data_IF_601038557352
#
_entry.id   IF_601038557352
#
_cell.length_a   1.000
_cell.length_b   1.000
_cell.length_c   1.000
_cell.angle_alpha   90.00
_cell.angle_beta   90.00
_cell.angle_gamma   90.00
#
_symmetry.space_group_name_H-M   'P 1'
#
loop_
_entity.id
_entity.type
_entity.pdbx_description
1 polymer ?
#
# COMPACT_ATOMS: atom_id res chain seq x y z
N UNK A 1 -18.77 -48.52 -10.99
CA UNK A 1 -18.29 -47.69 -9.30
C UNK A 1 -17.19 -47.32 -10.11
N UNK A 2 -16.67 -46.10 -9.93
CA UNK A 2 -15.71 -45.62 -10.81
C UNK A 2 -15.93 -44.20 -9.88
N UNK A 3 -16.11 -43.57 -8.46
CA UNK A 3 -16.35 -42.66 -7.83
C UNK A 3 -15.05 -41.86 -7.64
N UNK A 4 -13.65 -42.92 -7.16
CA UNK A 4 -12.64 -42.32 -6.63
C UNK A 4 -12.03 -41.74 -7.12
N UNK A 5 -11.74 -41.32 -8.32
CA UNK A 5 -10.93 -40.33 -8.91
C UNK A 5 -10.88 -38.95 -8.84
N UNK A 6 -12.25 -38.37 -9.24
CA UNK A 6 -12.58 -36.94 -8.68
C UNK A 6 -12.61 -36.60 -7.74
N UNK A 7 -12.73 -37.28 -6.58
CA UNK A 7 -12.90 -37.67 -4.83
C UNK A 7 -11.35 -36.79 -4.66
N UNK A 8 -10.48 -37.52 -4.71
CA UNK A 8 -9.04 -37.58 -4.78
C UNK A 8 -8.42 -36.01 -5.11
N UNK A 9 -8.44 -36.34 -6.27
CA UNK A 9 -8.00 -34.68 -7.01
C UNK A 9 -8.91 -33.57 -6.35
N UNK A 10 -9.79 -33.39 -5.84
CA UNK A 10 -10.60 -32.20 -5.20
C UNK A 10 -9.73 -32.17 -3.52
N UNK A 11 -9.65 -33.53 -3.21
CA UNK A 11 -8.84 -33.32 -1.76
C UNK A 11 -6.97 -32.62 -2.24
N UNK A 12 -6.98 -32.66 -3.24
CA UNK A 12 -5.42 -32.31 -3.66
C UNK A 12 -5.22 -31.12 -3.74
N UNK A 13 -6.48 -30.49 -4.45
CA UNK A 13 -6.67 -28.71 -4.51
C UNK A 13 -6.73 -28.15 -3.35
N UNK A 14 -8.31 -29.03 -2.76
CA UNK A 14 -8.52 -28.34 -1.16
C UNK A 14 -6.66 -27.87 -0.18
N UNK A 15 -6.14 -29.12 -0.15
CA UNK A 15 -4.76 -29.44 0.40
C UNK A 15 -3.77 -28.55 -0.22
N UNK A 16 -3.93 -27.96 -1.53
CA UNK A 16 -2.63 -26.85 -2.17
C UNK A 16 -3.30 -25.81 -1.35
N UNK A 17 -4.52 -25.19 -1.71
CA UNK A 17 -5.24 -24.21 -1.02
C UNK A 17 -4.64 -23.40 0.55
N UNK A 18 -4.92 -24.97 1.16
CA UNK A 18 -4.81 -25.02 2.59
C UNK A 18 -3.33 -24.21 2.75
N UNK A 19 -2.04 -24.59 2.20
CA UNK A 19 -1.11 -24.70 2.55
C UNK A 19 -0.55 -22.95 1.62
N UNK A 20 -1.37 -22.91 0.50
CA UNK A 20 -0.98 -21.62 0.26
C UNK A 20 -1.37 -20.20 1.40
N UNK A 21 -3.11 -19.96 2.03
CA UNK A 21 -3.13 -19.73 2.68
C UNK A 21 -2.17 -19.59 4.12
N UNK A 22 -1.73 -20.77 4.55
CA UNK A 22 -0.71 -21.19 5.54
C UNK A 22 0.67 -19.97 5.26
N UNK A 23 1.25 -20.55 3.93
CA UNK A 23 2.55 -19.47 3.43
C UNK A 23 2.15 -18.25 3.70
N UNK A 24 0.44 -17.83 3.17
CA UNK A 24 0.37 -16.56 3.13
C UNK A 24 0.42 -15.41 4.73
N UNK A 25 -0.19 -16.28 5.39
CA UNK A 25 -0.20 -16.07 7.25
C UNK A 25 1.45 -15.66 7.51
N UNK A 26 2.15 -16.46 6.93
CA UNK A 26 3.78 -16.52 7.62
C UNK A 26 4.52 -15.51 6.65
N UNK A 27 4.41 -15.34 5.26
CA UNK A 27 4.85 -13.86 4.81
C UNK A 27 4.54 -12.59 4.99
N UNK A 28 3.03 -12.91 4.87
CA UNK A 28 2.25 -11.45 5.16
C UNK A 28 2.47 -11.09 3.47
N UNK A 29 2.88 -11.65 2.54
CA UNK A 29 3.39 -11.04 1.20
C UNK A 29 2.24 -10.50 -0.13
N UNK A 30 0.68 -11.23 0.82
CA UNK A 30 -0.14 -10.57 -0.40
C UNK A 30 -0.20 -11.20 -1.72
N UNK A 31 0.51 -12.55 -1.89
CA UNK A 31 0.66 -13.02 -2.95
C UNK A 31 0.49 -14.78 -3.38
N UNK A 32 0.43 -15.27 -2.21
CA UNK A 32 -0.12 -16.74 -2.25
C UNK A 32 -1.37 -16.74 -2.13
N UNK A 33 -1.95 -16.06 -1.42
CA UNK A 33 -3.78 -15.76 -1.09
C UNK A 33 -4.01 -15.99 -2.71
N UNK A 34 -3.88 -15.98 -4.01
CA UNK A 34 -4.21 -15.80 -5.26
C UNK A 34 -4.22 -17.22 -6.08
N UNK A 35 -3.08 -17.65 -5.61
CA UNK A 35 -2.93 -19.19 -5.62
C UNK A 35 -3.76 -20.18 -4.93
N UNK A 36 -4.39 -19.70 -3.65
CA UNK A 36 -5.50 -20.06 -3.36
C UNK A 36 -6.67 -20.50 -3.77
N UNK A 37 -6.83 -19.04 -3.86
CA UNK A 37 -8.19 -18.52 -5.07
C UNK A 37 -8.12 -19.49 -6.61
N UNK A 38 -7.35 -19.75 -6.92
CA UNK A 38 -6.72 -20.59 -8.11
C UNK A 38 -6.96 -22.43 -7.90
N UNK A 39 -6.52 -22.35 -6.55
CA UNK A 39 -6.69 -23.89 -6.13
C UNK A 39 -8.09 -24.12 -6.26
N UNK A 40 -9.00 -23.39 -5.45
CA UNK A 40 -10.23 -23.75 -5.17
C UNK A 40 -11.30 -24.31 -6.25
N UNK A 41 -11.24 -22.85 -7.77
CA UNK A 41 -11.09 -23.29 -9.02
C UNK A 41 -11.45 -24.70 -10.00
N UNK A 42 -10.06 -24.99 -9.33
CA UNK A 42 -9.52 -26.34 -9.97
C UNK A 42 -10.04 -27.78 -9.29
N UNK A 43 -10.57 -27.17 -7.39
CA UNK A 43 -10.89 -28.38 -6.63
C UNK A 43 -12.56 -28.28 -7.55
N UNK A 44 -13.15 -27.39 -7.30
CA UNK A 44 -14.88 -27.13 -8.53
C UNK A 44 -14.73 -27.81 -9.66
N UNK A 45 -13.60 -27.72 -10.67
CA UNK A 45 -13.58 -27.95 -12.19
C UNK A 45 -13.45 -29.90 -11.40
N UNK A 46 -12.65 -30.12 -10.43
CA UNK A 46 -12.59 -31.90 -9.88
C UNK A 46 -13.57 -32.15 -9.73
N UNK A 47 -14.31 -31.72 -8.73
CA UNK A 47 -15.33 -32.18 -8.21
C UNK A 47 -16.88 -32.25 -9.55
N UNK A 48 -16.32 -31.38 -10.69
CA UNK A 48 -16.99 -31.87 -12.17
C UNK A 48 -16.54 -33.28 -12.84
N UNK A 49 -15.60 -33.60 -12.41
CA UNK A 49 -14.88 -34.74 -13.15
C UNK A 49 -14.00 -34.59 -13.95
N UNK A 50 -13.88 -32.80 -14.46
CA UNK A 50 -13.29 -32.59 -15.73
C UNK A 50 -11.91 -33.23 -15.37
N UNK A 51 -11.01 -33.17 -16.71
CA UNK A 51 -9.63 -34.17 -16.53
C UNK A 51 -8.50 -33.12 -16.04
N UNK A 52 -7.90 -33.66 -15.38
CA UNK A 52 -6.54 -32.98 -14.76
C UNK A 52 -5.80 -31.46 -15.43
N UNK A 53 -5.76 -32.02 -17.01
CA UNK A 53 -5.10 -31.05 -17.39
C UNK A 53 -5.67 -29.47 -17.78
N UNK A 54 -7.31 -29.92 -17.59
CA UNK A 54 -8.09 -28.65 -17.59
C UNK A 54 -8.11 -27.82 -16.08
N UNK A 55 -7.99 -28.67 -15.48
CA UNK A 55 -8.11 -27.91 -13.80
C UNK A 55 -6.40 -27.17 -13.25
N UNK A 56 -5.32 -27.78 -13.88
CA UNK A 56 -4.34 -27.05 -13.98
C UNK A 56 -4.62 -25.99 -14.61
N UNK A 57 -5.09 -25.62 -16.11
CA UNK A 57 -5.12 -24.86 -17.06
C UNK A 57 -5.71 -23.58 -16.33
N UNK A 58 -7.09 -23.97 -15.67
CA UNK A 58 -7.68 -22.94 -15.08
C UNK A 58 -7.50 -22.39 -13.92
N UNK A 59 -6.43 -23.33 -13.01
CA UNK A 59 -5.28 -22.79 -11.74
C UNK A 59 -4.64 -21.65 -12.23
N UNK A 60 -3.93 -21.96 -13.10
CA UNK A 60 -2.47 -21.21 -13.84
C UNK A 60 -3.30 -19.67 -13.86
N UNK A 61 -4.27 -19.84 -15.37
CA UNK A 61 -5.21 -18.42 -15.80
C UNK A 61 -5.71 -17.94 -14.53
N UNK A 62 -6.80 -18.49 -13.83
CA UNK A 62 -7.29 -17.53 -12.49
C UNK A 62 -6.57 -17.44 -11.08
N UNK A 63 -5.22 -17.99 -11.23
CA UNK A 63 -4.43 -17.51 -10.49
C UNK A 63 -3.47 -15.86 -10.87
N UNK A 64 -3.04 -16.28 -11.88
CA UNK A 64 -2.54 -15.15 -12.45
C UNK A 64 -3.50 -13.94 -13.21
N UNK A 65 -4.69 -14.03 -13.46
CA UNK A 65 -5.73 -12.69 -13.42
C UNK A 65 -6.12 -12.20 -11.61
N UNK A 66 -5.99 -13.13 -10.88
CA UNK A 66 -6.22 -12.73 -9.72
C UNK A 66 -5.04 -11.79 -9.16
N UNK A 67 -3.74 -12.42 -9.56
CA UNK A 67 -2.84 -11.03 -9.13
C UNK A 67 -2.50 -9.99 -10.15
N UNK A 68 -3.05 -10.33 -11.83
CA UNK A 68 -3.24 -9.08 -12.63
C UNK A 68 -3.82 -8.20 -12.08
N UNK A 69 -5.09 -8.18 -11.63
CA UNK A 69 -6.20 -7.33 -11.15
C UNK A 69 -5.81 -6.76 -9.75
N UNK A 70 -5.58 -7.57 -8.84
CA UNK A 70 -5.41 -7.48 -7.43
C UNK A 70 -3.93 -6.36 -7.46
N UNK A 71 -2.92 -6.67 -7.83
CA UNK A 71 -1.51 -6.14 -7.65
C UNK A 71 -1.81 -4.46 -7.60
N UNK A 72 -2.45 -3.73 -8.46
CA UNK A 72 -2.55 -1.95 -8.41
C UNK A 72 -3.03 -2.00 -7.43
N UNK A 73 -4.06 -2.84 -6.75
CA UNK A 73 -4.77 -2.36 -5.19
C UNK A 73 -4.04 -2.89 -4.30
N UNK A 74 -3.18 -3.73 -3.85
CA UNK A 74 -2.47 -4.69 -3.24
C UNK A 74 -1.71 -3.45 -3.00
N UNK A 75 -0.52 -2.66 -4.24
CA UNK A 75 0.18 -1.80 -4.03
C UNK A 75 0.18 -0.45 -3.42
N UNK A 76 -1.36 -0.41 -4.08
CA UNK A 76 -1.69 1.17 -3.58
C UNK A 76 -1.93 1.08 -1.92
N UNK A 77 -2.65 -0.33 -1.60
CA UNK A 77 -3.32 -0.34 -0.02
C UNK A 77 -1.72 -0.21 0.68
N UNK A 78 -0.81 -1.53 0.47
CA UNK A 78 0.14 -1.50 1.28
C UNK A 78 1.47 0.06 1.19
N UNK A 79 1.62 0.77 0.02
CA UNK A 79 2.46 2.05 0.31
C UNK A 79 1.49 3.21 1.03
N UNK A 80 0.01 2.79 0.98
CA UNK A 80 -0.54 4.24 1.95
C UNK A 80 -0.45 4.36 3.06
N UNK A 81 0.33 3.31 3.38
CA UNK A 81 0.54 3.23 5.20
C UNK A 81 1.91 4.10 5.62
N UNK A 82 2.89 4.66 5.02
CA UNK A 82 3.83 4.85 5.63
C UNK A 82 4.17 6.17 6.13
N UNK A 83 3.22 7.34 5.82
CA UNK A 83 4.14 8.47 5.84
C UNK A 83 2.65 9.30 5.69
N UNK A 84 1.56 9.33 5.38
CA UNK A 84 0.34 10.61 5.06
C UNK A 84 -0.64 10.66 6.44
N UNK A 85 -0.91 9.52 7.38
CA UNK A 85 -1.92 10.13 8.33
C UNK A 85 -1.93 11.81 9.44
N UNK A 86 -0.27 11.67 9.36
CA UNK A 86 -0.50 12.50 10.84
C UNK A 86 0.39 14.07 10.16
N UNK A 87 1.36 14.01 9.09
CA UNK A 87 1.81 14.73 8.47
C UNK A 87 0.88 15.61 7.75
N UNK A 88 -0.12 15.07 6.72
CA UNK A 88 -0.80 15.40 5.87
C UNK A 88 -1.97 16.52 6.34
N UNK A 89 -1.97 15.99 7.81
CA UNK A 89 -2.96 16.56 9.06
C UNK A 89 -2.53 18.31 8.55
N UNK A 90 -1.34 18.47 8.66
CA UNK A 90 -0.89 19.80 9.06
C UNK A 90 -1.19 20.78 7.51
N UNK A 91 -1.32 20.09 6.41
CA UNK A 91 -1.50 21.20 5.19
C UNK A 91 -2.72 21.93 5.30
N UNK A 92 -2.67 22.87 5.51
CA UNK A 92 -3.75 24.46 5.33
C UNK A 92 -3.62 24.90 7.12
N UNK A 93 -2.88 24.23 8.02
CA UNK A 93 -2.73 24.80 9.11
C UNK A 93 -1.68 25.96 9.31
N UNK A 94 -1.77 27.05 10.25
CA UNK A 94 -1.11 27.69 10.63
C UNK A 94 0.27 27.62 11.75
N UNK A 95 0.99 27.80 11.41
CA UNK A 95 2.05 27.74 11.66
C UNK A 95 2.98 29.06 12.52
N UNK A 96 3.74 29.02 13.20
CA UNK A 96 4.54 30.08 13.65
C UNK A 96 6.51 29.95 13.37
N UNK A 97 6.77 30.58 12.30
CA UNK A 97 8.41 30.35 12.36
C UNK A 97 8.86 30.34 13.71
N UNK A 98 9.79 29.70 13.69
CA UNK A 98 10.74 29.64 15.00
C UNK A 98 11.95 30.08 14.68
N UNK A 99 12.02 29.76 13.51
CA UNK A 99 14.02 30.25 12.79
C UNK A 99 13.71 30.99 11.52
N UNK A 100 14.40 31.56 11.20
CA UNK A 100 13.99 32.45 9.75
C UNK A 100 14.42 31.04 8.70
N UNK A 101 13.36 31.28 7.81
CA UNK A 101 13.32 30.38 6.72
C UNK A 101 14.55 31.13 5.26
N UNK A 102 15.05 30.70 5.00
CA UNK A 102 16.20 30.52 3.88
C UNK A 102 16.09 29.32 3.12
N UNK A 103 15.30 28.95 1.97
CA UNK A 103 15.63 28.35 0.61
C UNK A 103 17.11 28.43 0.78
N UNK A 104 17.84 29.42 0.07
CA UNK A 104 19.32 29.31 -0.33
C UNK A 104 20.14 28.60 0.43
N UNK A 105 20.44 28.91 1.98
CA UNK A 105 20.87 28.59 3.04
C UNK A 105 20.39 27.00 3.63
N UNK A 106 19.37 27.06 3.20
CA UNK A 106 17.98 25.35 3.47
C UNK A 106 18.23 25.57 4.82
N UNK A 107 18.01 26.35 5.56
CA UNK A 107 17.36 26.94 7.16
C UNK A 107 15.76 27.18 6.76
N UNK A 108 15.21 26.75 8.32
CA UNK A 108 13.79 27.38 8.71
C UNK A 108 13.24 26.30 9.13
N UNK A 109 12.26 26.75 10.73
CA UNK A 109 11.27 26.29 11.46
C UNK A 109 10.12 26.31 11.28
N UNK A 110 9.25 26.04 11.38
CA UNK A 110 8.12 26.52 12.25
C UNK A 110 7.49 26.02 12.79
N UNK A 111 6.59 26.33 14.21
CA UNK A 111 5.83 25.44 15.35
C UNK A 111 4.30 25.02 14.73
N UNK A 112 3.72 24.01 14.69
CA UNK A 112 2.73 23.44 14.17
C UNK A 112 1.96 22.59 15.36
N UNK A 113 1.10 22.91 15.92
CA UNK A 113 0.41 21.96 16.96
C UNK A 113 1.34 21.84 17.82
N UNK A 114 1.96 22.29 18.23
CA UNK A 114 3.22 22.64 19.80
C UNK A 114 4.08 21.30 19.21
N UNK A 115 4.70 21.04 17.66
CA UNK A 115 5.69 20.34 17.46
C UNK A 115 6.34 21.45 16.40
N UNK A 116 8.08 21.32 16.48
CA UNK A 116 8.97 21.86 15.59
C UNK A 116 9.28 21.11 13.97
N UNK A 117 8.69 21.97 12.71
CA UNK A 117 9.06 21.48 11.75
C UNK A 117 9.74 21.98 10.99
N UNK A 118 10.37 21.18 10.08
CA UNK A 118 11.81 21.72 9.36
C UNK A 118 10.69 22.70 7.80
N UNK A 119 10.84 23.99 7.56
CA UNK A 119 10.60 24.55 6.92
C UNK A 119 11.25 24.94 5.87
N UNK A 120 10.65 25.09 4.42
CA UNK A 120 11.03 26.05 3.04
C UNK A 120 9.99 26.75 2.73
N UNK A 121 9.85 27.85 1.99
CA UNK A 121 9.08 29.05 1.28
C UNK A 121 8.66 28.51 0.12
N UNK A 122 7.16 28.50 -0.13
CA UNK A 122 7.08 28.13 -1.21
C UNK A 122 7.69 28.93 -2.82
N UNK A 123 8.53 30.10 -2.04
CA UNK A 123 9.10 30.80 -3.22
C UNK A 123 10.57 31.18 -2.70
N UNK A 124 11.79 30.80 -3.52
CA UNK A 124 13.08 31.25 -2.75
C UNK A 124 12.94 32.92 -2.53
N UNK A 125 12.62 33.10 -3.34
CA UNK A 125 12.53 35.00 -3.41
C UNK A 125 11.86 35.58 -1.81
N UNK A 126 10.58 34.94 -0.85
CA UNK A 126 10.46 34.95 0.06
C UNK A 126 11.29 34.77 1.21
N UNK A 127 11.94 35.40 1.67
CA UNK A 127 12.66 35.20 3.36
C UNK A 127 11.23 35.18 4.27
N UNK A 128 11.11 34.38 5.07
CA UNK A 128 10.51 34.86 6.44
C UNK A 128 11.04 34.79 7.51
N UNK A 129 11.00 35.59 8.79
CA UNK A 129 11.42 35.58 9.51
C UNK A 129 10.69 35.04 10.87
N UNK A 130 11.50 34.70 12.16
CA UNK A 130 11.62 34.56 13.26
C UNK A 130 9.91 35.11 13.56
N UNK A 131 9.40 34.26 14.44
CA UNK A 131 8.16 35.02 14.93
C UNK A 131 6.83 35.48 13.84
N UNK A 132 6.98 35.32 12.47
CA UNK A 132 5.73 35.45 11.53
C UNK A 132 5.24 34.11 11.60
N UNK A 133 3.89 34.46 10.96
CA UNK A 133 2.83 33.76 10.98
C UNK A 133 2.74 32.95 9.33
N UNK A 134 2.52 32.13 9.39
CA UNK A 134 2.55 30.87 7.84
C UNK A 134 1.32 30.07 7.90
N UNK A 135 1.46 29.99 6.61
CA UNK A 135 0.24 28.72 6.43
C UNK A 135 1.12 27.13 5.65
N UNK A 136 0.77 26.55 6.04
CA UNK A 136 1.68 25.45 5.51
C UNK A 136 0.51 24.55 3.73
N UNK A 137 1.19 24.55 3.30
CA UNK A 137 0.84 24.72 1.98
C UNK A 137 0.67 23.38 1.49
N UNK A 138 1.86 22.29 1.47
CA UNK A 138 2.25 21.14 1.01
C UNK A 138 3.60 20.74 1.80
N UNK A 139 3.68 19.11 1.92
CA UNK A 139 4.60 18.34 2.73
C UNK A 139 5.52 17.76 1.62
N UNK A 140 6.95 18.27 1.60
CA UNK A 140 7.97 17.87 0.89
C UNK A 140 8.70 17.33 1.24
N UNK A 141 8.68 15.64 1.58
CA UNK A 141 9.12 14.68 2.32
C UNK A 141 9.31 15.01 3.64
N UNK A 142 10.79 14.97 4.71
CA UNK A 142 10.16 15.34 6.18
C UNK A 142 10.41 17.35 6.32
N UNK A 143 10.07 17.95 5.03
CA UNK A 143 10.03 19.71 5.23
C UNK A 143 8.38 19.62 4.71
N UNK A 144 8.13 20.78 5.83
CA UNK A 144 6.42 21.76 5.17
C UNK A 144 7.29 23.11 3.99
N UNK A 145 6.26 23.11 3.23
CA UNK A 145 6.11 24.46 2.77
C UNK A 145 5.42 24.95 3.42
N UNK A 146 5.81 26.50 3.22
CA UNK A 146 4.43 27.43 4.03
C UNK A 146 5.04 28.92 3.25
N UNK A 147 3.91 29.72 2.82
CA UNK A 147 3.36 30.68 2.56
C UNK A 147 3.20 31.81 3.43
N UNK A 148 3.50 32.97 3.24
CA UNK A 148 3.14 34.17 3.70
C UNK A 148 1.40 34.23 4.40
N UNK A 149 0.76 34.42 5.00
CA UNK A 149 -0.19 34.62 5.27
C UNK A 149 -0.68 36.35 5.17
#
# INVERSE_FOLDING_TARGET
MKKGGGSMTVMYWLGAAAIFVVIEIITMGLTTIWFAGGALVGAVMAAFSLPLWSQIIAFVIVSVILLILTRPWALKYLNSRTVRTNADSLIGQTALVTQDIDNLNAKGQVKVKGQIWTARSISDDVQLHEGQKVMIESISGVKVIVKPI
#
